data_IF_779583065516
#
_entry.id   IF_779583065516
#
_cell.length_a   1.000
_cell.length_b   1.000
_cell.length_c   1.000
_cell.angle_alpha   90.00
_cell.angle_beta   90.00
_cell.angle_gamma   90.00
#
_symmetry.space_group_name_H-M   'P 1'
#
loop_
_entity.id
_entity.type
_entity.pdbx_description
1 polymer ?
#
# COMPACT_ATOMS: atom_id res chain seq x y z
N UNK A 1 -49.53 62.07 51.90
CA UNK A 1 -49.42 61.45 50.02
C UNK A 1 -47.82 61.06 49.76
N UNK A 2 -48.28 59.52 49.62
CA UNK A 2 -46.86 59.19 49.39
C UNK A 2 -46.65 58.61 47.84
N UNK A 3 -45.41 58.89 47.36
CA UNK A 3 -45.42 58.73 46.01
C UNK A 3 -45.06 57.03 45.73
N UNK A 4 -45.14 56.03 45.68
CA UNK A 4 -44.16 54.67 44.92
C UNK A 4 -44.19 55.27 43.62
N UNK A 5 -42.68 54.58 43.46
CA UNK A 5 -41.52 54.92 42.56
C UNK A 5 -41.58 53.28 42.10
N UNK A 6 -42.32 53.22 41.28
CA UNK A 6 -42.25 51.61 40.40
C UNK A 6 -41.01 51.30 39.34
N UNK A 7 -39.75 50.73 40.10
CA UNK A 7 -38.22 50.94 39.09
C UNK A 7 -38.73 50.15 38.69
N UNK A 8 -39.10 49.61 36.69
CA UNK A 8 -38.92 48.30 35.80
C UNK A 8 -37.58 47.92 35.59
N UNK A 9 -37.51 47.06 35.82
CA UNK A 9 -35.77 46.57 35.99
C UNK A 9 -35.92 45.55 34.64
N UNK A 10 -35.45 46.22 33.19
CA UNK A 10 -34.98 45.67 31.70
C UNK A 10 -33.84 44.41 32.42
N UNK A 11 -34.43 43.44 32.26
CA UNK A 11 -33.52 42.30 31.66
C UNK A 11 -33.32 42.27 30.24
N UNK A 12 -32.17 42.63 30.05
CA UNK A 12 -31.47 42.04 28.81
C UNK A 12 -30.92 41.06 28.70
N UNK A 13 -31.38 39.86 27.77
CA UNK A 13 -31.46 38.48 27.67
C UNK A 13 -30.21 38.80 26.57
N UNK A 14 -28.97 39.07 26.36
CA UNK A 14 -27.79 38.84 25.77
C UNK A 14 -27.96 37.16 25.15
N UNK A 15 -28.66 36.92 23.81
CA UNK A 15 -28.30 35.25 23.39
C UNK A 15 -26.94 35.18 22.80
N UNK A 16 -25.87 34.74 23.34
CA UNK A 16 -24.60 34.71 22.81
C UNK A 16 -25.04 33.34 21.71
N UNK A 17 -24.76 33.64 20.45
CA UNK A 17 -24.25 32.76 19.27
C UNK A 17 -23.32 31.97 19.59
N UNK A 18 -22.97 31.04 19.74
CA UNK A 18 -21.78 30.59 20.15
C UNK A 18 -21.90 30.13 18.27
N UNK A 19 -21.05 30.82 17.41
CA UNK A 19 -20.51 30.48 15.94
C UNK A 19 -19.72 29.07 16.70
N UNK A 20 -20.04 28.06 16.19
CA UNK A 20 -19.08 26.39 16.48
C UNK A 20 -18.56 26.69 15.05
N UNK A 21 -17.03 26.67 15.07
CA UNK A 21 -16.09 27.03 13.90
C UNK A 21 -15.68 25.08 13.69
N UNK A 22 -16.25 24.81 12.63
CA UNK A 22 -15.91 23.52 12.29
C UNK A 22 -14.36 23.59 11.64
N UNK A 23 -12.77 23.32 12.52
CA UNK A 23 -12.22 24.06 11.87
C UNK A 23 -11.86 22.38 11.76
N UNK A 24 -12.02 21.86 10.14
CA UNK A 24 -11.54 21.15 9.36
C UNK A 24 -10.04 20.97 8.98
N UNK A 25 -9.36 20.31 9.48
CA UNK A 25 -8.20 20.55 9.48
C UNK A 25 -7.82 19.10 8.27
N UNK A 26 -7.67 19.99 7.20
CA UNK A 26 -7.66 19.91 5.84
C UNK A 26 -6.15 18.95 6.06
N UNK A 27 -6.24 17.30 6.36
CA UNK A 27 -4.83 16.68 6.47
C UNK A 27 -3.94 16.21 5.13
N UNK A 28 -2.95 17.24 5.05
CA UNK A 28 -2.09 17.73 3.89
C UNK A 28 -1.50 15.99 3.63
N UNK A 29 -2.38 15.35 2.12
CA UNK A 29 -1.46 13.96 2.17
C UNK A 29 -0.41 14.06 1.47
N UNK A 30 0.32 13.40 2.55
CA UNK A 30 2.20 13.17 1.69
C UNK A 30 2.23 12.10 0.88
N UNK A 31 2.82 12.02 -0.01
CA UNK A 31 3.36 11.20 -0.59
C UNK A 31 4.63 10.83 -1.07
N UNK A 32 5.03 9.68 -0.30
CA UNK A 32 6.86 9.57 -0.83
C UNK A 32 6.90 8.71 -1.84
N UNK A 33 8.31 8.48 -2.34
CA UNK A 33 8.69 7.21 -3.38
C UNK A 33 9.45 7.06 -3.22
N UNK A 34 10.17 5.75 -3.27
CA UNK A 34 10.97 4.95 -2.36
C UNK A 34 11.60 4.37 -4.25
N UNK A 35 13.28 4.20 -4.13
CA UNK A 35 13.12 4.09 -6.28
C UNK A 35 15.02 3.20 -4.77
N UNK A 36 15.29 2.16 -4.98
CA UNK A 36 16.26 1.18 -4.84
C UNK A 36 17.06 1.88 -5.39
N UNK A 37 18.68 1.37 -5.01
CA UNK A 37 19.82 1.77 -6.36
C UNK A 37 20.15 0.55 -7.26
N UNK A 38 19.24 -0.53 -6.97
CA UNK A 38 19.23 -1.48 -8.08
C UNK A 38 18.37 -0.63 -9.28
N UNK A 39 17.16 -0.23 -8.75
CA UNK A 39 16.42 0.40 -9.65
C UNK A 39 16.82 1.47 -10.32
N UNK A 40 17.34 1.99 -9.90
CA UNK A 40 17.95 3.67 -10.30
C UNK A 40 19.47 3.18 -11.19
N UNK A 41 19.91 2.34 -11.24
CA UNK A 41 20.97 1.73 -11.73
C UNK A 41 20.81 1.05 -13.17
N UNK A 42 19.73 0.22 -13.27
CA UNK A 42 18.89 -0.13 -14.01
C UNK A 42 18.32 0.68 -15.17
N UNK A 43 17.97 1.96 -14.39
CA UNK A 43 17.62 2.87 -15.46
C UNK A 43 15.76 2.75 -15.53
N UNK A 44 15.11 2.36 -13.98
CA UNK A 44 13.46 1.39 -14.35
C UNK A 44 12.57 3.01 -14.76
N UNK A 45 11.76 3.18 -14.93
CA UNK A 45 10.96 4.47 -15.20
C UNK A 45 9.76 4.61 -14.15
N UNK A 46 10.23 3.87 -13.34
CA UNK A 46 9.38 3.60 -11.94
C UNK A 46 10.02 3.54 -10.59
N UNK A 47 9.24 4.04 -9.39
CA UNK A 47 9.94 3.51 -8.16
C UNK A 47 9.31 2.35 -7.52
N UNK A 48 10.00 1.70 -6.99
CA UNK A 48 10.00 0.37 -6.40
C UNK A 48 8.62 0.41 -5.39
N UNK A 49 8.50 1.32 -4.79
CA UNK A 49 6.97 1.77 -3.79
C UNK A 49 6.87 3.09 -3.90
N UNK A 50 5.32 3.26 -3.42
CA UNK A 50 5.03 4.92 -3.17
C UNK A 50 4.33 4.47 -2.01
N UNK A 51 4.61 5.55 -0.74
CA UNK A 51 4.02 5.82 0.38
C UNK A 51 2.92 6.80 0.14
N UNK A 52 1.69 5.98 0.84
CA UNK A 52 0.49 7.23 1.07
C UNK A 52 0.07 7.48 2.15
N UNK A 53 0.40 8.22 3.02
CA UNK A 53 -0.09 8.16 4.49
C UNK A 53 1.01 6.63 5.58
N UNK A 54 0.07 6.06 5.66
CA UNK A 54 0.65 4.74 6.62
C UNK A 54 0.47 3.06 5.74
N UNK A 55 0.32 3.67 4.25
CA UNK A 55 0.16 2.72 3.35
C UNK A 55 1.60 2.42 2.29
N UNK A 56 2.05 1.29 2.40
CA UNK A 56 3.05 1.46 1.01
C UNK A 56 2.48 0.67 -0.07
N UNK A 57 2.39 0.63 -1.07
CA UNK A 57 2.27 0.44 -2.38
C UNK A 57 3.27 -0.15 -3.11
N UNK A 58 3.75 -1.29 -2.82
CA UNK A 58 4.51 -2.20 -3.90
C UNK A 58 4.55 -2.00 -5.28
N UNK A 59 4.81 -1.59 -6.01
CA UNK A 59 5.26 -1.70 -7.60
C UNK A 59 5.35 -3.22 -8.12
N UNK A 60 4.95 -3.66 -9.39
CA UNK A 60 4.99 -4.95 -9.94
C UNK A 60 6.21 -5.65 -9.35
N UNK A 61 6.67 -6.98 -9.06
CA UNK A 61 7.80 -7.28 -8.74
C UNK A 61 7.71 -9.19 -9.84
N UNK A 62 8.89 -8.96 -10.23
CA UNK A 62 9.04 -9.99 -11.27
C UNK A 62 10.63 -11.19 -10.46
N UNK A 63 10.13 -12.39 -11.06
CA UNK A 63 11.73 -12.99 -10.30
C UNK A 63 12.78 -12.49 -10.93
N UNK A 64 13.12 -11.54 -10.78
CA UNK A 64 14.79 -11.63 -11.36
C UNK A 64 15.73 -11.32 -9.90
N UNK A 65 17.33 -11.47 -10.03
CA UNK A 65 17.86 -10.68 -8.73
C UNK A 65 18.12 -9.53 -8.84
N UNK A 66 18.23 -8.79 -7.92
CA UNK A 66 18.48 -7.71 -7.33
C UNK A 66 19.89 -7.53 -8.46
N UNK A 67 19.64 -5.69 -9.17
CA UNK A 67 20.60 -5.79 -10.44
C UNK A 67 20.76 -6.41 -11.40
N UNK A 68 19.73 -7.35 -11.64
CA UNK A 68 19.88 -7.89 -12.89
C UNK A 68 18.32 -7.92 -13.64
N UNK A 69 18.46 -7.98 -14.83
CA UNK A 69 16.95 -7.94 -16.24
C UNK A 69 16.43 -9.11 -16.31
N UNK A 70 17.34 -10.42 -15.75
CA UNK A 70 16.64 -11.74 -16.11
C UNK A 70 16.06 -12.53 -14.86
N UNK A 71 14.66 -13.02 -15.27
CA UNK A 71 14.17 -13.96 -14.30
C UNK A 71 14.88 -14.96 -13.78
N UNK A 72 14.95 -15.68 -12.42
CA UNK A 72 15.49 -16.72 -12.05
C UNK A 72 14.92 -18.16 -12.91
N UNK A 73 15.98 -19.26 -13.27
CA UNK A 73 15.64 -20.20 -13.79
C UNK A 73 14.66 -21.03 -12.74
N UNK A 74 13.89 -21.61 -13.47
CA UNK A 74 13.21 -22.97 -12.79
C UNK A 74 11.34 -22.89 -12.63
N UNK A 75 10.98 -21.85 -13.51
CA UNK A 75 9.72 -21.84 -14.06
C UNK A 75 8.85 -21.19 -12.84
N UNK A 76 7.49 -21.20 -12.70
CA UNK A 76 5.96 -20.44 -12.20
C UNK A 76 7.25 -20.44 -10.68
N UNK A 77 7.51 -21.55 -9.60
CA UNK A 77 7.58 -21.50 -8.35
C UNK A 77 8.87 -20.64 -7.91
N UNK A 78 10.05 -20.80 -8.73
CA UNK A 78 11.36 -20.10 -8.51
C UNK A 78 10.76 -18.76 -8.64
N UNK A 79 10.08 -18.43 -9.89
CA UNK A 79 10.08 -16.96 -10.03
C UNK A 79 8.77 -16.42 -9.10
N UNK A 80 8.06 -16.94 -8.57
CA UNK A 80 6.96 -16.56 -7.20
C UNK A 80 7.78 -16.52 -6.40
N UNK A 81 8.53 -17.26 -5.67
CA UNK A 81 9.84 -17.65 -4.35
C UNK A 81 10.43 -16.28 -4.89
N UNK A 82 11.47 -15.85 -5.24
CA UNK A 82 12.51 -14.72 -5.78
C UNK A 82 11.59 -13.39 -5.98
N UNK A 83 9.99 -13.03 -6.63
CA UNK A 83 9.37 -12.06 -6.68
C UNK A 83 8.74 -11.72 -5.43
N UNK A 84 8.26 -12.80 -4.86
CA UNK A 84 8.08 -12.50 -2.83
C UNK A 84 8.98 -12.06 -1.90
N UNK A 85 10.25 -12.35 -2.07
CA UNK A 85 11.67 -12.20 -1.68
C UNK A 85 12.07 -10.40 -2.17
N UNK A 86 12.04 -9.93 -3.08
CA UNK A 86 11.65 -9.03 -3.96
C UNK A 86 10.97 -7.74 -3.12
N UNK A 87 9.95 -8.29 -3.35
CA UNK A 87 8.47 -7.91 -2.09
C UNK A 87 8.88 -7.31 -0.92
N UNK A 88 9.54 -8.08 -0.07
CA UNK A 88 10.05 -8.73 1.26
C UNK A 88 11.41 -7.92 1.22
N UNK A 89 12.01 -7.86 0.43
CA UNK A 89 13.09 -6.69 0.71
C UNK A 89 12.92 -5.05 0.70
N UNK A 90 11.87 -5.02 -0.38
CA UNK A 90 11.38 -3.36 -0.21
C UNK A 90 10.36 -3.20 0.87
N UNK A 91 9.55 -3.88 1.62
CA UNK A 91 9.16 -3.46 3.05
C UNK A 91 10.29 -3.69 3.69
N UNK A 92 10.90 -4.28 4.01
CA UNK A 92 11.90 -4.05 5.03
C UNK A 92 12.58 -2.95 4.69
N UNK A 93 13.32 -2.46 3.78
CA UNK A 93 13.88 -1.24 3.19
C UNK A 93 13.30 -0.10 3.85
N UNK A 94 11.63 -0.40 3.67
CA UNK A 94 10.91 0.90 4.64
C UNK A 94 9.89 0.73 5.45
N UNK A 95 11.11 -0.12 6.17
CA UNK A 95 10.45 -0.42 7.73
C UNK A 95 9.17 -1.20 8.24
N UNK A 96 8.62 -1.95 7.15
CA UNK A 96 7.87 -2.55 7.11
C UNK A 96 7.93 -4.18 6.97
N UNK A 97 7.15 -4.85 6.87
CA UNK A 97 7.75 -6.41 6.64
C UNK A 97 6.17 -7.50 6.08
N UNK A 98 6.38 -8.47 5.83
CA UNK A 98 5.08 -9.35 5.01
C UNK A 98 4.29 -9.65 5.92
N UNK A 99 4.00 -9.87 7.12
CA UNK A 99 3.12 -9.99 8.06
C UNK A 99 2.14 -8.81 8.16
N UNK A 100 2.23 -7.09 7.53
CA UNK A 100 1.72 -6.27 7.39
C UNK A 100 1.28 -6.37 6.11
N UNK A 101 1.36 -6.96 5.06
CA UNK A 101 0.49 -7.13 3.83
C UNK A 101 -0.61 -7.72 3.72
N UNK A 102 -1.68 -6.82 3.45
CA UNK A 102 -3.01 -6.68 3.30
C UNK A 102 -3.71 -7.34 2.24
N UNK A 103 -3.22 -6.90 1.03
CA UNK A 103 -3.58 -6.97 -0.51
C UNK A 103 -2.34 -7.48 -1.52
N UNK A 104 -2.67 -8.24 -1.89
CA UNK A 104 -2.02 -8.64 -3.42
C UNK A 104 -2.80 -8.95 -4.48
N UNK A 105 -1.60 -8.32 -5.89
CA UNK A 105 -2.88 -9.03 -7.61
C UNK A 105 -1.18 -9.51 -7.80
N UNK A 106 -1.72 -10.81 -8.41
CA UNK A 106 -0.66 -11.50 -9.21
C UNK A 106 -1.57 -11.60 -10.77
N UNK A 107 -0.19 -11.37 -11.48
CA UNK A 107 -0.63 -11.49 -12.96
C UNK A 107 0.11 -12.59 -13.27
N UNK A 108 -0.29 -13.70 -13.76
CA UNK A 108 0.83 -14.63 -14.45
C UNK A 108 0.67 -14.43 -15.67
N UNK A 109 1.72 -14.73 -16.55
CA UNK A 109 1.50 -15.12 -17.94
C UNK A 109 0.81 -16.62 -18.79
N UNK A 110 0.30 -17.64 -17.62
CA UNK A 110 -0.14 -18.78 -17.85
C UNK A 110 -1.00 -18.81 -16.91
N UNK A 111 -2.36 -18.77 -16.73
CA UNK A 111 -3.42 -18.78 -15.32
C UNK A 111 -3.55 -20.54 -15.17
N UNK A 112 -3.00 -21.34 -16.60
CA UNK A 112 -2.92 -22.47 -15.69
C UNK A 112 -1.46 -23.05 -14.86
N UNK A 113 -0.90 -21.87 -14.68
CA UNK A 113 0.31 -22.13 -13.82
C UNK A 113 -0.21 -21.71 -12.03
N UNK A 114 -1.49 -21.12 -11.92
CA UNK A 114 -2.30 -20.57 -10.68
C UNK A 114 -1.89 -21.27 -9.40
N UNK A 115 -1.98 -23.18 -9.86
CA UNK A 115 -2.20 -23.57 -8.58
C UNK A 115 -0.61 -23.56 -7.71
N UNK A 116 0.48 -24.10 -8.78
CA UNK A 116 1.94 -23.82 -8.43
C UNK A 116 2.57 -22.38 -8.15
N UNK A 117 2.34 -21.38 -8.77
CA UNK A 117 2.21 -20.23 -8.18
C UNK A 117 1.53 -19.79 -6.55
N UNK A 118 0.83 -20.01 -6.56
CA UNK A 118 -0.48 -20.19 -5.12
C UNK A 118 0.59 -21.38 -3.94
N UNK A 119 0.71 -22.35 -4.04
CA UNK A 119 1.29 -22.87 -3.06
C UNK A 119 2.79 -22.48 -2.95
N UNK A 120 3.75 -21.13 -3.72
CA UNK A 120 4.93 -20.87 -3.40
C UNK A 120 4.86 -19.93 -2.47
N UNK A 121 3.52 -19.08 -3.02
CA UNK A 121 3.07 -17.64 -2.98
C UNK A 121 2.66 -17.53 -1.06
N UNK A 122 1.91 -18.84 -0.78
CA UNK A 122 1.49 -19.39 0.43
C UNK A 122 2.93 -19.25 1.86
N UNK A 123 3.40 -20.02 1.29
CA UNK A 123 4.43 -20.11 2.38
C UNK A 123 4.85 -18.70 2.84
N UNK A 124 4.84 -17.36 2.29
CA UNK A 124 4.91 -16.29 2.60
C UNK A 124 4.36 -15.62 3.73
N UNK A 125 2.95 -16.12 4.11
CA UNK A 125 2.23 -15.49 4.87
C UNK A 125 1.74 -17.07 6.17
N UNK A 126 1.83 -16.60 7.64
CA UNK A 126 0.98 -17.07 8.19
C UNK A 126 -0.35 -17.84 7.73
N UNK A 127 -0.98 -18.77 7.78
CA UNK A 127 -1.98 -19.23 7.47
C UNK A 127 -3.22 -18.63 7.96
N UNK A 128 -3.61 -18.15 9.16
CA UNK A 128 -4.65 -17.20 9.43
C UNK A 128 -4.49 -15.90 9.35
N UNK A 129 -3.45 -14.97 8.54
CA UNK A 129 -3.22 -13.94 8.00
C UNK A 129 -2.73 -13.87 6.92
N UNK A 130 -3.35 -14.51 6.09
CA UNK A 130 -3.51 -14.70 4.31
C UNK A 130 -3.76 -13.30 3.99
N UNK A 131 -3.05 -12.45 3.26
CA UNK A 131 -3.74 -11.02 2.34
C UNK A 131 -4.78 -11.50 1.45
N UNK A 132 -5.84 -10.16 1.25
CA UNK A 132 -6.26 -10.80 -0.06
C UNK A 132 -6.42 -10.63 -0.99
N UNK A 133 -6.47 -11.48 -1.88
CA UNK A 133 -5.35 -11.54 -3.41
C UNK A 133 -6.87 -11.71 -4.60
N UNK A 134 -5.80 -11.24 -5.08
CA UNK A 134 -6.54 -11.19 -7.06
C UNK A 134 -5.61 -12.04 -7.84
N UNK A 135 -5.69 -12.87 -8.85
CA UNK A 135 -4.93 -13.23 -9.50
C UNK A 135 -5.69 -14.01 -11.43
N UNK A 136 -4.61 -13.53 -12.28
CA UNK A 136 -5.19 -13.03 -13.53
C UNK A 136 -4.17 -13.64 -14.23
N UNK A 137 -4.32 -13.67 -16.04
CA UNK A 137 -3.32 -13.79 -16.88
C UNK A 137 -3.71 -12.94 -17.42
N UNK A 138 -2.21 -12.42 -17.95
CA UNK A 138 -2.06 -11.38 -19.17
C UNK A 138 -1.60 -11.93 -20.55
N UNK A 139 -1.49 -11.39 -21.64
CA UNK A 139 -0.71 -11.21 -23.10
C UNK A 139 0.89 -11.16 -22.85
N UNK A 140 1.38 -10.95 -21.86
CA UNK A 140 2.30 -10.53 -21.64
C UNK A 140 2.86 -10.29 -20.16
N UNK A 141 4.32 -10.66 -19.63
CA UNK A 141 4.76 -9.52 -18.59
C UNK A 141 6.19 -9.25 -18.99
N UNK A 142 6.48 -8.16 -18.35
CA UNK A 142 8.22 -7.72 -18.37
C UNK A 142 9.17 -8.91 -17.86
N UNK A 143 10.24 -8.04 -18.50
CA UNK A 143 11.60 -9.48 -18.41
C UNK A 143 11.13 -10.70 -19.00
N UNK A 144 10.24 -10.84 -19.82
CA UNK A 144 9.69 -11.90 -20.14
C UNK A 144 9.16 -13.14 -18.65
N UNK A 145 8.70 -12.40 -17.76
CA UNK A 145 8.98 -13.83 -16.51
C UNK A 145 7.06 -13.83 -16.28
N UNK A 146 7.08 -15.47 -15.75
CA UNK A 146 5.65 -16.06 -15.92
C UNK A 146 4.86 -15.42 -14.98
N UNK A 147 5.55 -14.59 -13.85
CA UNK A 147 4.65 -14.11 -12.32
C UNK A 147 4.95 -12.79 -12.38
N UNK A 148 4.26 -11.97 -12.23
CA UNK A 148 4.07 -10.23 -11.67
C UNK A 148 3.50 -10.37 -10.70
N UNK A 149 4.06 -9.85 -9.21
CA UNK A 149 3.01 -9.14 -8.09
C UNK A 149 3.07 -7.83 -7.40
N UNK A 150 2.24 -7.53 -7.28
CA UNK A 150 1.72 -5.92 -6.49
C UNK A 150 1.45 -6.30 -4.81
N UNK A 151 2.46 -5.69 -4.04
CA UNK A 151 1.29 -6.01 -2.58
C UNK A 151 1.43 -4.60 -2.21
N UNK A 152 0.18 -4.46 -1.10
CA UNK A 152 -0.08 -3.03 -0.32
C UNK A 152 0.38 -3.67 1.26
N UNK A 153 0.90 -2.98 2.04
CA UNK A 153 1.61 -2.95 3.03
C UNK A 153 1.32 -2.07 4.42
N UNK A 154 0.99 -2.13 5.57
CA UNK A 154 0.95 -1.24 6.06
C UNK A 154 2.73 -0.62 6.57
N UNK A 155 2.85 0.56 6.45
CA UNK A 155 4.51 0.74 7.32
C UNK A 155 4.34 0.99 8.71
#
# INVERSE_FOLDING_TARGET
MKKNIIAILFLFTSCVSTKTQNTYTTLETEIDYYTSDNTKELDFPFSDATIVNNVIYVAGQVGNLPGNTKVVPGGIKEETKQTMKNIERILVALGSSMDKVFKCTCMLLDISEWAEMSEEYKKFFAEDKRPSRSAFAGSGLALGAKIEIECWAIR
#
